data_IF_335727386350
#
_entry.id   IF_335727386350
#
_cell.length_a   1.000
_cell.length_b   1.000
_cell.length_c   1.000
_cell.angle_alpha   90.00
_cell.angle_beta   90.00
_cell.angle_gamma   90.00
#
_symmetry.space_group_name_H-M   'P 1'
#
loop_
_entity.id
_entity.type
_entity.pdbx_description
1 polymer ?
#
# COMPACT_ATOMS: atom_id res chain seq x y z
N UNK A 1 -30.82 27.94 -2.79
CA UNK A 1 -30.24 27.33 -1.32
C UNK A 1 -30.03 25.97 -1.73
N UNK A 2 -28.80 25.57 -2.20
CA UNK A 2 -28.52 24.17 -2.22
C UNK A 2 -28.08 24.26 -0.33
N UNK A 3 -28.51 23.15 0.37
CA UNK A 3 -27.85 22.94 1.84
C UNK A 3 -26.62 21.90 1.44
N UNK A 4 -25.73 22.39 2.51
CA UNK A 4 -24.94 21.38 2.95
C UNK A 4 -25.21 20.17 2.97
N UNK A 5 -24.85 19.06 3.03
CA UNK A 5 -25.59 17.73 2.95
C UNK A 5 -25.24 17.18 4.45
N UNK A 6 -26.12 16.83 5.07
CA UNK A 6 -25.68 16.48 6.63
C UNK A 6 -24.73 15.27 6.50
N UNK A 7 -23.79 15.31 6.89
CA UNK A 7 -23.18 13.66 6.87
C UNK A 7 -23.51 12.63 7.77
N UNK A 8 -23.86 11.66 7.84
CA UNK A 8 -24.54 10.71 8.72
C UNK A 8 -23.24 9.51 8.92
N UNK A 9 -23.04 9.24 9.79
CA UNK A 9 -21.83 7.82 10.39
C UNK A 9 -22.92 6.70 10.87
N UNK A 10 -22.78 5.78 9.88
CA UNK A 10 -23.64 4.25 10.34
C UNK A 10 -23.12 3.59 10.06
N UNK A 11 -23.59 2.33 10.51
CA UNK A 11 -22.84 0.95 10.58
C UNK A 11 -23.56 0.05 11.29
N UNK A 12 -23.56 -1.62 10.57
CA UNK A 12 -24.32 -2.47 11.34
C UNK A 12 -23.67 -3.07 12.53
N UNK A 13 -24.46 -3.57 13.52
CA UNK A 13 -24.06 -3.90 14.77
C UNK A 13 -24.05 -5.62 14.46
N UNK A 14 -23.64 -6.51 14.45
CA UNK A 14 -23.24 -7.87 14.27
C UNK A 14 -24.14 -8.52 16.02
N UNK A 15 -23.25 -8.31 16.89
CA UNK A 15 -24.15 -7.85 18.07
C UNK A 15 -25.19 -7.63 18.61
N UNK A 16 -25.93 -7.12 18.37
CA UNK A 16 -27.36 -6.75 18.70
C UNK A 16 -28.08 -6.63 17.29
N UNK A 17 -27.90 -6.81 16.26
CA UNK A 17 -28.18 -6.52 14.97
C UNK A 17 -28.99 -5.89 14.20
N UNK A 18 -28.62 -4.36 14.30
CA UNK A 18 -29.42 -3.53 14.52
C UNK A 18 -28.48 -2.25 13.31
N UNK A 19 -28.99 -1.77 12.60
CA UNK A 19 -28.30 -0.69 11.95
C UNK A 19 -28.02 0.79 12.94
N UNK A 20 -27.16 1.32 13.54
CA UNK A 20 -26.68 2.12 14.24
C UNK A 20 -26.45 3.48 12.88
N UNK A 21 -26.75 4.77 13.81
CA UNK A 21 -26.61 6.29 13.11
C UNK A 21 -26.45 7.21 14.26
N UNK A 22 -25.41 7.93 14.04
CA UNK A 22 -25.09 9.59 14.13
C UNK A 22 -24.73 10.49 13.31
N UNK A 23 -25.88 11.35 13.57
CA UNK A 23 -25.79 12.29 12.75
C UNK A 23 -25.06 13.65 13.14
N UNK A 24 -24.67 14.71 12.18
CA UNK A 24 -24.58 15.86 12.40
C UNK A 24 -25.17 16.74 12.97
N UNK A 25 -25.56 17.54 14.19
CA UNK A 25 -26.09 18.55 14.34
C UNK A 25 -25.69 19.80 14.56
N UNK A 26 -26.44 21.08 14.18
CA UNK A 26 -26.34 22.61 14.51
C UNK A 26 -24.63 22.49 15.34
N UNK A 27 -24.79 21.89 17.10
CA UNK A 27 -23.89 21.85 18.15
C UNK A 27 -22.82 21.44 17.60
N UNK A 28 -22.19 20.64 17.08
CA UNK A 28 -20.90 19.70 16.30
C UNK A 28 -20.50 20.21 15.31
N UNK A 29 -21.19 21.23 14.43
CA UNK A 29 -21.03 21.99 13.69
C UNK A 29 -20.50 23.61 13.72
N UNK A 30 -21.07 23.68 14.81
CA UNK A 30 -20.96 25.17 15.46
C UNK A 30 -19.37 25.01 16.60
N UNK A 31 -19.26 23.75 16.89
CA UNK A 31 -18.17 23.25 18.14
C UNK A 31 -16.83 23.25 16.98
N UNK A 32 -16.89 21.96 15.85
CA UNK A 32 -15.97 21.86 14.94
C UNK A 32 -15.37 23.37 13.98
N UNK A 33 -16.65 24.56 13.89
CA UNK A 33 -16.15 26.28 13.47
C UNK A 33 -15.40 26.89 14.35
N UNK A 34 -15.84 26.49 15.53
CA UNK A 34 -14.71 27.15 16.27
C UNK A 34 -13.34 26.55 16.49
N UNK A 35 -13.22 24.86 16.34
CA UNK A 35 -12.22 24.23 17.00
C UNK A 35 -11.11 25.01 15.30
N UNK A 36 -11.76 24.70 14.17
CA UNK A 36 -11.11 25.54 12.90
C UNK A 36 -10.53 26.86 13.01
N UNK A 37 -11.32 27.30 14.02
CA UNK A 37 -11.01 29.15 14.09
C UNK A 37 -10.00 29.36 14.92
N UNK A 38 -9.85 28.35 16.01
CA UNK A 38 -8.97 28.02 16.82
C UNK A 38 -7.42 27.62 17.16
N UNK A 39 -7.43 26.50 15.93
CA UNK A 39 -6.20 25.96 15.04
C UNK A 39 -5.89 27.20 14.34
N UNK A 40 -6.55 27.82 13.37
CA UNK A 40 -6.00 29.16 12.70
C UNK A 40 -5.34 30.50 13.36
N UNK A 41 -5.58 30.37 14.40
CA UNK A 41 -5.44 31.61 15.31
C UNK A 41 -4.09 31.18 16.30
N UNK A 42 -4.11 29.74 16.60
CA UNK A 42 -2.84 28.90 16.84
C UNK A 42 -1.58 28.59 15.85
N UNK A 43 -1.79 28.76 14.67
CA UNK A 43 -0.94 28.98 13.47
C UNK A 43 -0.47 27.52 13.19
N UNK A 44 -1.42 26.68 13.45
CA UNK A 44 -0.86 25.07 13.32
C UNK A 44 -0.32 24.54 12.34
N UNK A 45 0.26 23.97 12.25
CA UNK A 45 0.88 23.08 10.65
C UNK A 45 -0.11 22.94 9.48
N UNK A 46 0.45 23.62 8.53
CA UNK A 46 -0.74 23.61 7.21
C UNK A 46 -1.32 22.18 6.53
N UNK A 47 -0.32 21.18 6.95
CA UNK A 47 -0.37 19.71 6.65
C UNK A 47 -1.74 19.41 6.67
N UNK A 48 -2.43 18.85 5.23
CA UNK A 48 -4.18 18.38 5.65
C UNK A 48 -3.99 17.19 6.48
N UNK A 49 -5.35 17.60 7.64
CA UNK A 49 -5.76 16.44 8.11
C UNK A 49 -7.14 16.57 8.26
N UNK A 50 -7.90 15.88 8.80
CA UNK A 50 -9.15 15.70 9.33
C UNK A 50 -9.58 16.15 10.79
N UNK A 51 -9.99 17.27 10.88
CA UNK A 51 -10.74 17.28 12.32
C UNK A 51 -12.24 17.05 12.39
N UNK A 52 -12.24 16.61 13.62
CA UNK A 52 -13.81 17.16 14.32
C UNK A 52 -14.07 17.38 15.95
N UNK A 53 -15.40 17.50 15.42
CA UNK A 53 -16.05 17.85 16.94
C UNK A 53 -17.16 17.17 17.39
N UNK A 54 -17.46 16.80 18.54
CA UNK A 54 -18.32 15.77 19.09
C UNK A 54 -19.88 16.36 20.09
N UNK A 55 -20.63 16.65 20.34
CA UNK A 55 -21.00 17.52 21.32
C UNK A 55 -22.34 16.08 21.89
N UNK A 56 -22.21 15.96 23.66
CA UNK A 56 -22.90 15.53 24.23
C UNK A 56 -23.51 15.87 25.16
N UNK A 57 -24.47 15.29 26.52
CA UNK A 57 -24.74 15.41 27.24
C UNK A 57 -24.27 14.07 28.21
N UNK A 58 -23.31 15.18 29.36
CA UNK A 58 -22.74 14.11 30.93
C UNK A 58 -24.00 13.53 31.66
N UNK A 59 -23.63 12.36 32.53
CA UNK A 59 -24.82 12.24 33.58
C UNK A 59 -25.31 12.88 34.55
N UNK A 60 -25.52 14.54 33.95
CA UNK A 60 -25.85 15.17 34.65
C UNK A 60 -26.87 16.22 33.61
N UNK A 61 -26.59 15.83 32.54
CA UNK A 61 -27.65 17.04 31.28
C UNK A 61 -26.54 17.48 30.69
N UNK A 62 -25.47 18.18 31.54
CA UNK A 62 -24.38 19.42 31.23
C UNK A 62 -24.44 19.25 30.00
N UNK A 63 -24.22 19.96 29.24
CA UNK A 63 -22.90 19.99 27.46
C UNK A 63 -21.27 20.01 27.76
N UNK A 64 -21.37 18.70 26.99
CA UNK A 64 -19.87 18.22 27.52
C UNK A 64 -19.53 18.10 25.72
N UNK A 65 -18.42 19.03 25.31
CA UNK A 65 -18.00 18.94 23.86
C UNK A 65 -16.15 18.49 24.09
N UNK A 66 -16.09 17.26 22.97
CA UNK A 66 -14.72 17.12 22.31
C UNK A 66 -14.47 17.12 21.33
N UNK A 67 -12.87 17.29 21.15
CA UNK A 67 -12.54 17.71 19.91
C UNK A 67 -11.59 16.41 19.71
N UNK A 68 -11.16 16.15 18.11
CA UNK A 68 -10.06 15.25 17.80
C UNK A 68 -9.70 15.83 15.98
N UNK A 69 -8.52 14.83 16.36
CA UNK A 69 -7.48 15.22 15.19
C UNK A 69 -7.44 13.97 14.52
N UNK A 70 -7.29 13.62 13.03
CA UNK A 70 -6.67 12.23 12.53
C UNK A 70 -5.16 12.17 12.58
N UNK A 71 -4.85 11.00 12.78
CA UNK A 71 -3.38 10.94 13.62
C UNK A 71 -2.35 11.06 14.20
N UNK A 72 -1.39 12.11 14.26
CA UNK A 72 -0.74 12.47 15.76
C UNK A 72 -1.22 14.02 15.55
N UNK A 73 -1.28 14.60 16.89
CA UNK A 73 -1.73 15.47 17.07
C UNK A 73 -0.58 16.58 16.86
N UNK A 74 -0.30 17.99 16.10
CA UNK A 74 0.32 18.81 16.53
C UNK A 74 0.70 18.99 17.44
N UNK A 75 2.06 19.27 17.85
CA UNK A 75 3.08 19.50 18.54
C UNK A 75 2.35 21.36 19.17
N UNK A 76 2.67 21.47 20.46
CA UNK A 76 2.32 22.90 20.96
C UNK A 76 1.15 23.41 20.58
N UNK A 77 0.22 23.12 20.68
CA UNK A 77 -1.04 22.95 20.38
C UNK A 77 -1.93 23.52 21.63
N UNK A 78 -2.56 24.83 21.93
CA UNK A 78 -2.82 24.73 23.60
C UNK A 78 -4.53 23.84 23.53
N UNK A 79 -4.87 23.23 22.93
CA UNK A 79 -5.75 22.14 22.46
C UNK A 79 -6.02 20.70 23.36
N UNK A 80 -6.47 20.84 24.31
CA UNK A 80 -6.72 19.15 24.81
C UNK A 80 -7.84 18.83 23.33
N UNK A 81 -6.94 17.47 23.14
CA UNK A 81 -7.96 16.31 22.20
C UNK A 81 -8.45 15.29 23.13
N UNK A 82 -9.37 14.77 22.20
CA UNK A 82 -9.51 13.38 22.93
C UNK A 82 -8.54 12.52 22.58
N UNK A 83 -8.13 11.47 23.26
CA UNK A 83 -6.79 10.38 23.52
C UNK A 83 -6.84 9.69 22.01
N UNK A 84 -6.20 9.15 21.84
CA UNK A 84 -5.31 8.32 20.60
C UNK A 84 -6.07 7.39 21.65
N UNK A 85 -6.70 6.62 19.91
CA UNK A 85 -6.94 4.61 20.94
C UNK A 85 -5.55 3.33 20.69
N UNK A 86 -4.27 4.53 20.97
CA UNK A 86 -3.44 3.70 20.77
C UNK A 86 -3.16 3.09 22.52
N UNK A 87 -3.11 2.23 23.03
CA UNK A 87 -2.72 1.88 24.72
C UNK A 87 -1.14 1.85 24.23
N UNK A 88 -0.27 1.61 25.02
CA UNK A 88 1.32 1.50 25.40
C UNK A 88 1.41 0.20 25.63
N UNK A 89 0.41 -0.89 25.52
CA UNK A 89 0.82 -1.83 25.71
C UNK A 89 1.48 -2.91 24.76
N UNK A 90 1.02 -2.56 23.63
CA UNK A 90 2.56 -3.31 22.84
C UNK A 90 3.95 -2.18 23.17
N UNK A 91 4.86 -2.94 23.69
CA UNK A 91 6.12 -2.36 23.93
C UNK A 91 6.57 -1.53 23.10
N UNK A 92 6.81 -0.40 23.17
CA UNK A 92 7.32 0.67 21.57
C UNK A 92 8.54 -0.23 21.50
N UNK A 93 9.11 -1.30 22.18
CA UNK A 93 10.77 -1.68 21.46
C UNK A 93 10.55 -2.75 20.55
N UNK A 94 9.30 -3.32 20.86
CA UNK A 94 8.58 -4.59 20.07
C UNK A 94 7.90 -4.14 18.69
N UNK A 95 7.31 -2.88 18.48
CA UNK A 95 6.67 -2.14 17.81
C UNK A 95 8.08 -1.52 16.83
N UNK A 96 8.84 -1.37 17.24
CA UNK A 96 10.45 -0.69 16.67
C UNK A 96 11.11 -1.82 16.23
N UNK A 97 11.05 -2.95 16.81
CA UNK A 97 11.98 -3.91 16.21
C UNK A 97 10.95 -4.08 14.63
N UNK A 98 9.71 -4.99 15.13
CA UNK A 98 9.41 -5.45 13.79
C UNK A 98 9.43 -3.86 12.74
N UNK A 99 9.39 -2.74 13.01
CA UNK A 99 9.14 -1.65 12.20
C UNK A 99 11.10 -1.57 11.58
N UNK A 100 11.77 -2.09 12.02
CA UNK A 100 13.22 -2.10 11.75
C UNK A 100 13.47 -3.25 10.87
N UNK A 101 12.63 -4.10 10.97
CA UNK A 101 12.72 -5.36 10.10
C UNK A 101 12.27 -5.41 8.87
N UNK A 102 10.71 -4.59 9.19
CA UNK A 102 10.45 -3.88 7.73
C UNK A 102 11.13 -2.76 7.03
N UNK A 103 12.03 -2.25 7.62
CA UNK A 103 12.85 -1.09 6.82
C UNK A 103 14.10 -1.89 6.23
N UNK A 104 14.52 -3.24 6.77
CA UNK A 104 15.38 -3.79 6.25
C UNK A 104 15.09 -5.01 4.84
N UNK A 105 14.20 -5.44 5.25
CA UNK A 105 13.44 -5.60 3.81
C UNK A 105 13.00 -4.58 2.81
N UNK A 106 12.84 -3.56 2.98
CA UNK A 106 12.08 -2.05 2.09
C UNK A 106 13.72 -2.06 1.19
N UNK A 107 14.30 -1.95 2.05
CA UNK A 107 15.73 -1.63 1.25
C UNK A 107 16.69 -2.68 0.55
N UNK A 108 16.39 -4.03 1.28
CA UNK A 108 16.45 -5.14 0.32
C UNK A 108 16.28 -4.98 -0.92
N UNK A 109 14.50 -5.21 -0.76
CA UNK A 109 13.74 -4.99 -2.11
C UNK A 109 14.25 -4.06 -3.39
N UNK A 110 14.61 -2.76 -2.58
CA UNK A 110 15.53 -1.68 -3.29
C UNK A 110 16.97 -2.18 -3.80
N UNK A 111 17.33 -2.68 -3.50
CA UNK A 111 18.68 -3.35 -3.94
C UNK A 111 18.37 -4.15 -4.95
N UNK A 112 17.09 -5.15 -5.02
CA UNK A 112 17.58 -5.81 -5.78
C UNK A 112 16.68 -5.18 -6.84
N UNK A 113 15.48 -4.30 -7.14
CA UNK A 113 15.17 -3.57 -7.70
C UNK A 113 16.34 -3.17 -8.64
N UNK A 114 17.47 -2.09 -8.09
CA UNK A 114 18.27 -1.86 -8.76
C UNK A 114 19.36 -2.53 -9.45
N UNK A 115 19.44 -4.18 -9.18
CA UNK A 115 20.17 -4.99 -9.71
C UNK A 115 19.73 -5.48 -11.07
N UNK A 116 18.25 -5.48 -11.30
CA UNK A 116 17.04 -5.75 -12.15
C UNK A 116 17.73 -4.80 -13.07
N UNK A 117 17.32 -4.03 -12.66
CA UNK A 117 17.63 -2.32 -14.00
C UNK A 117 18.70 -2.48 -14.58
N UNK A 118 19.89 -2.72 -13.44
CA UNK A 118 21.17 -2.71 -14.07
C UNK A 118 21.59 -3.56 -15.12
N UNK A 119 20.89 -4.84 -15.10
CA UNK A 119 21.15 -6.43 -15.76
C UNK A 119 20.01 -5.63 -17.01
N UNK A 120 19.29 -5.16 -16.93
CA UNK A 120 18.42 -4.59 -18.20
C UNK A 120 18.46 -5.57 -19.53
N UNK A 121 17.91 -6.61 -18.86
CA UNK A 121 17.78 -8.37 -19.51
C UNK A 121 17.14 -7.48 -21.04
N UNK A 122 16.04 -6.77 -21.00
CA UNK A 122 15.24 -6.25 -22.33
C UNK A 122 16.61 -5.64 -23.73
N UNK A 123 17.24 -4.79 -22.76
CA UNK A 123 18.11 -4.13 -23.98
C UNK A 123 19.41 -5.06 -23.91
N UNK A 124 19.93 -5.82 -23.64
CA UNK A 124 20.73 -7.18 -23.59
C UNK A 124 19.88 -8.09 -24.95
N UNK A 125 19.28 -8.47 -24.41
CA UNK A 125 18.25 -9.42 -25.45
C UNK A 125 17.76 -8.81 -26.57
N UNK A 126 17.97 -7.85 -26.85
CA UNK A 126 17.61 -6.97 -28.26
C UNK A 126 18.80 -7.18 -28.63
N UNK A 127 20.17 -6.61 -27.73
CA UNK A 127 21.17 -6.81 -29.01
C UNK A 127 21.62 -7.83 -29.59
N UNK A 128 21.41 -8.73 -28.61
CA UNK A 128 21.59 -10.29 -28.94
C UNK A 128 21.17 -10.45 -30.16
N UNK A 129 19.36 -10.20 -30.01
CA UNK A 129 18.61 -10.08 -31.13
C UNK A 129 19.26 -9.47 -32.46
N UNK A 130 19.65 -8.43 -32.70
CA UNK A 130 20.08 -7.25 -33.65
C UNK A 130 21.72 -8.14 -33.84
N UNK A 131 22.39 -8.62 -32.99
CA UNK A 131 23.76 -9.41 -33.39
C UNK A 131 23.36 -10.67 -34.13
N UNK A 132 22.50 -11.55 -34.10
CA UNK A 132 21.99 -12.71 -34.46
C UNK A 132 21.30 -12.25 -36.07
N UNK A 133 20.61 -11.49 -35.99
CA UNK A 133 19.74 -10.60 -37.50
C UNK A 133 21.28 -10.24 -38.32
N UNK A 134 22.13 -10.01 -37.73
CA UNK A 134 22.99 -9.21 -38.44
C UNK A 134 23.91 -10.47 -39.72
N UNK A 135 23.99 -11.63 -38.41
CA UNK A 135 24.81 -12.55 -38.64
C UNK A 135 24.30 -13.80 -39.65
N UNK A 136 23.14 -13.37 -40.03
CA UNK A 136 22.35 -14.65 -40.40
C UNK A 136 22.04 -13.73 -42.04
N UNK A 137 21.81 -12.16 -41.84
CA UNK A 137 22.08 -12.19 -43.44
C UNK A 137 23.54 -11.75 -44.17
N UNK A 138 24.86 -11.95 -43.35
CA UNK A 138 26.15 -11.92 -43.84
C UNK A 138 26.32 -13.48 -43.74
N UNK A 139 25.57 -14.55 -43.16
CA UNK A 139 25.85 -15.69 -43.74
C UNK A 139 24.97 -16.30 -45.45
N UNK A 140 24.05 -15.39 -45.01
CA UNK A 140 22.92 -15.57 -46.28
C UNK A 140 23.73 -15.54 -47.63
N UNK A 141 24.49 -14.24 -47.15
CA UNK A 141 25.47 -13.21 -48.82
C UNK A 141 26.40 -14.49 -48.86
N UNK A 142 26.69 -14.62 -48.08
CA UNK A 142 28.36 -15.58 -47.96
C UNK A 142 27.91 -17.21 -48.83
N UNK A 143 27.01 -17.12 -48.46
CA UNK A 143 26.43 -18.65 -49.23
C UNK A 143 26.00 -18.23 -50.56
N UNK A 144 25.13 -17.30 -51.18
CA UNK A 144 25.37 -16.74 -52.52
C UNK A 144 26.77 -16.53 -53.02
N UNK A 145 27.59 -16.04 -52.88
CA UNK A 145 28.95 -15.78 -53.38
C UNK A 145 29.49 -17.41 -53.74
N UNK A 146 29.37 -17.94 -52.96
CA UNK A 146 29.75 -19.22 -53.13
C UNK A 146 29.44 -19.90 -54.22
N UNK A 147 27.41 -19.71 -53.95
CA UNK A 147 26.86 -20.62 -55.51
C UNK A 147 27.44 -19.84 -55.97
N UNK A 148 27.34 -18.48 -56.76
CA UNK A 148 28.05 -17.89 -58.00
C UNK A 148 29.67 -18.15 -58.26
N UNK A 149 30.08 -18.63 -57.27
CA UNK A 149 32.07 -18.94 -57.48
C UNK A 149 31.73 -20.00 -57.66
N UNK A 150 31.16 -21.05 -57.28
CA UNK A 150 30.60 -22.43 -57.97
C UNK A 150 30.60 -22.33 -59.07
N UNK A 151 29.19 -21.41 -59.70
CA UNK A 151 28.70 -21.91 -61.11
C UNK A 151 29.95 -20.90 -61.93
N UNK A 152 30.89 -19.94 -61.50
CA UNK A 152 31.91 -19.25 -62.35
C UNK A 152 33.02 -20.42 -62.71
N UNK A 153 33.28 -21.40 -61.71
CA UNK A 153 33.98 -22.38 -61.79
C UNK A 153 33.80 -23.63 -62.68
N UNK A 154 32.67 -23.81 -62.79
CA UNK A 154 32.07 -24.66 -63.74
C UNK A 154 31.45 -24.41 -65.41
N UNK A 155 31.44 -22.91 -65.36
CA UNK A 155 31.23 -21.89 -66.85
C UNK A 155 33.35 -22.31 -67.40
N UNK A 156 34.53 -22.36 -66.25
CA UNK A 156 35.30 -21.83 -66.87
C UNK A 156 36.15 -23.80 -66.49
N UNK A 157 35.94 -24.39 -66.31
CA UNK A 157 36.37 -25.69 -66.44
C UNK A 157 35.91 -26.52 -67.80
N UNK A 158 36.92 -26.14 -68.81
CA UNK A 158 37.74 -27.09 -69.55
C UNK A 158 38.94 -27.46 -68.78
N UNK A 159 38.76 -27.12 -68.28
CA UNK A 159 40.72 -27.26 -67.46
C UNK A 159 40.86 -27.06 -66.01
N UNK A 160 40.84 -27.34 -64.82
CA UNK A 160 41.02 -27.81 -63.88
C UNK A 160 41.62 -29.66 -63.43
N UNK A 161 42.61 -29.92 -63.59
CA UNK A 161 42.44 -31.42 -63.81
C UNK A 161 42.77 -31.72 -62.47
N UNK A 162 42.81 -31.06 -60.86
CA UNK A 162 42.49 -31.63 -59.76
C UNK A 162 41.82 -31.23 -58.81
N UNK A 163 40.39 -30.47 -59.05
CA UNK A 163 39.16 -29.88 -58.35
C UNK A 163 40.28 -29.00 -57.00
N UNK A 164 40.84 -28.28 -57.14
CA UNK A 164 41.37 -27.98 -55.89
C UNK A 164 40.76 -26.77 -55.56
N UNK A 165 40.06 -25.88 -56.57
CA UNK A 165 39.63 -24.15 -56.16
C UNK A 165 37.91 -25.05 -55.91
N UNK A 166 37.26 -26.12 -56.55
CA UNK A 166 36.23 -26.37 -55.53
C UNK A 166 36.07 -27.04 -54.31
N UNK A 167 37.57 -27.48 -53.90
CA UNK A 167 37.37 -28.32 -52.51
C UNK A 167 38.35 -26.75 -51.76
N UNK A 168 38.97 -25.95 -52.15
CA UNK A 168 38.87 -24.66 -51.03
C UNK A 168 37.72 -24.05 -50.89
N UNK A 169 36.90 -23.72 -51.98
CA UNK A 169 35.40 -22.97 -51.54
C UNK A 169 34.19 -24.23 -50.32
N UNK A 170 34.41 -25.93 -50.52
CA UNK A 170 34.25 -26.56 -49.83
C UNK A 170 34.90 -26.66 -48.02
N UNK A 171 36.41 -26.69 -48.60
CA UNK A 171 36.76 -26.15 -47.07
C UNK A 171 36.36 -24.61 -46.55
N UNK A 172 36.76 -24.13 -46.65
CA UNK A 172 36.31 -22.55 -46.25
C UNK A 172 34.59 -22.63 -45.86
N UNK A 173 33.68 -23.47 -46.64
CA UNK A 173 32.17 -23.48 -46.21
C UNK A 173 32.34 -24.58 -45.19
N UNK A 174 32.98 -25.43 -44.70
CA UNK A 174 33.03 -26.37 -43.81
C UNK A 174 33.28 -25.29 -42.11
N UNK A 175 34.37 -24.79 -42.44
CA UNK A 175 35.09 -23.71 -41.29
C UNK A 175 34.18 -22.56 -40.74
N UNK A 176 33.36 -21.83 -42.01
CA UNK A 176 31.85 -21.14 -41.84
C UNK A 176 31.09 -21.45 -41.16
N UNK A 177 30.72 -22.79 -41.75
CA UNK A 177 29.56 -23.63 -40.51
C UNK A 177 30.12 -23.97 -39.01
N UNK A 178 31.18 -24.55 -39.19
CA UNK A 178 32.00 -24.71 -37.36
C UNK A 178 32.25 -23.30 -36.56
N UNK A 179 32.50 -22.18 -37.32
CA UNK A 179 32.30 -20.54 -36.75
C UNK A 179 31.00 -20.13 -36.05
N UNK A 180 30.12 -20.50 -37.00
CA UNK A 180 28.93 -20.12 -37.00
C UNK A 180 27.76 -20.80 -35.89
N UNK A 181 28.20 -22.61 -35.99
CA UNK A 181 28.07 -22.85 -34.68
C UNK A 181 28.19 -22.92 -33.34
N UNK A 182 29.53 -22.53 -33.47
CA UNK A 182 30.62 -21.82 -32.30
C UNK A 182 29.92 -20.38 -31.63
N UNK A 183 29.39 -19.96 -32.71
CA UNK A 183 28.90 -18.13 -32.17
C UNK A 183 27.28 -18.47 -31.91
N UNK A 184 26.94 -19.49 -32.41
CA UNK A 184 24.88 -19.29 -31.84
C UNK A 184 25.23 -20.22 -30.56
N UNK A 185 26.24 -21.18 -30.27
CA UNK A 185 26.43 -22.09 -28.78
C UNK A 185 26.46 -20.49 -27.91
N UNK A 186 27.72 -19.50 -27.94
CA UNK A 186 28.20 -18.11 -27.51
C UNK A 186 26.50 -17.54 -27.14
N UNK A 187 26.15 -17.23 -28.09
CA UNK A 187 24.59 -16.30 -27.68
C UNK A 187 23.88 -16.95 -26.90
N UNK A 188 24.08 -18.22 -27.24
CA UNK A 188 22.72 -19.25 -26.84
C UNK A 188 23.36 -19.26 -25.00
N UNK A 189 24.59 -19.48 -24.27
CA UNK A 189 24.99 -19.59 -23.37
C UNK A 189 25.05 -18.30 -22.45
N UNK A 190 25.28 -16.72 -23.17
CA UNK A 190 24.94 -15.46 -22.89
C UNK A 190 23.54 -15.63 -22.68
N UNK A 191 22.49 -15.38 -23.31
CA UNK A 191 20.86 -15.71 -23.20
C UNK A 191 20.81 -16.48 -21.95
N UNK A 192 21.04 -17.67 -21.67
CA UNK A 192 20.96 -18.68 -20.79
C UNK A 192 21.29 -17.88 -19.21
N UNK A 193 22.36 -17.38 -19.88
CA UNK A 193 22.37 -16.82 -18.12
C UNK A 193 22.20 -15.43 -18.01
N UNK A 194 21.74 -14.27 -18.51
CA UNK A 194 21.04 -13.44 -18.41
C UNK A 194 19.53 -14.20 -17.85
N UNK A 195 18.84 -14.69 -18.71
CA UNK A 195 17.57 -15.32 -17.84
C UNK A 195 17.11 -15.77 -16.75
N UNK A 196 18.74 -16.69 -16.21
CA UNK A 196 18.67 -17.33 -15.19
C UNK A 196 19.23 -16.10 -13.78
N UNK A 197 20.13 -15.34 -14.67
CA UNK A 197 19.81 -13.93 -13.57
C UNK A 197 18.70 -13.26 -13.18
N UNK A 198 18.14 -13.26 -13.80
CA UNK A 198 16.63 -12.13 -13.60
C UNK A 198 15.51 -13.55 -12.97
N UNK A 199 15.96 -14.76 -13.41
CA UNK A 199 14.85 -15.65 -12.61
C UNK A 199 15.44 -15.57 -11.17
N UNK A 200 16.29 -15.35 -11.04
CA UNK A 200 17.34 -15.54 -9.69
C UNK A 200 16.70 -14.33 -8.82
N UNK A 201 16.99 -13.04 -9.36
CA UNK A 201 16.56 -11.56 -8.93
C UNK A 201 14.97 -11.23 -8.55
N UNK A 202 14.53 -12.17 -9.65
CA UNK A 202 12.74 -12.04 -9.72
C UNK A 202 12.34 -13.05 -8.31
N UNK A 203 12.77 -14.81 -8.21
CA UNK A 203 12.32 -15.57 -7.12
C UNK A 203 12.65 -14.92 -5.60
N UNK A 204 13.91 -14.13 -5.57
CA UNK A 204 14.25 -13.18 -4.71
C UNK A 204 13.26 -11.92 -3.92
N UNK A 205 13.22 -10.85 -5.26
CA UNK A 205 12.11 -10.05 -5.39
C UNK A 205 11.08 -10.60 -4.51
N UNK A 206 10.43 -11.52 -4.94
CA UNK A 206 8.69 -12.29 -4.55
C UNK A 206 8.85 -12.92 -3.37
N UNK A 207 10.59 -13.68 -2.92
CA UNK A 207 10.36 -13.96 -1.51
C UNK A 207 10.34 -12.90 -0.09
N UNK A 208 11.12 -11.80 -0.79
CA UNK A 208 11.38 -10.42 0.69
C UNK A 208 9.73 -10.08 -0.05
N UNK A 209 9.11 -9.46 -0.75
CA UNK A 209 7.91 -8.93 -0.70
C UNK A 209 6.78 -10.00 -0.16
N UNK A 210 6.91 -11.01 -0.09
CA UNK A 210 6.31 -12.34 0.58
C UNK A 210 6.17 -12.25 2.07
N UNK A 211 7.53 -11.83 2.61
CA UNK A 211 8.27 -11.91 4.21
C UNK A 211 7.82 -10.88 4.79
N UNK A 212 7.98 -9.45 3.65
CA UNK A 212 7.36 -7.90 4.14
C UNK A 212 6.54 -7.86 4.28
N UNK A 213 5.11 -8.89 3.86
CA UNK A 213 3.79 -8.56 3.60
C UNK A 213 3.46 -9.36 4.81
N UNK A 214 4.25 -10.27 5.48
CA UNK A 214 3.72 -11.52 6.34
C UNK A 214 4.10 -11.27 8.30
N UNK A 215 6.02 -9.96 8.03
CA UNK A 215 5.84 -9.13 9.47
C UNK A 215 4.68 -8.01 9.21
N UNK A 216 4.51 -6.89 8.27
CA UNK A 216 3.33 -6.31 8.12
C UNK A 216 2.42 -6.65 8.85
N UNK A 217 1.44 -7.77 8.31
CA UNK A 217 0.46 -7.85 8.41
C UNK A 217 0.18 -8.53 10.25
N UNK A 218 1.81 -9.32 10.37
CA UNK A 218 1.41 -9.92 11.95
C UNK A 218 1.53 -8.27 12.91
N UNK A 219 2.48 -7.42 12.23
CA UNK A 219 2.79 -6.09 13.28
C UNK A 219 1.08 -5.24 13.62
N UNK A 220 0.08 -5.70 12.14
CA UNK A 220 -1.00 -4.62 12.31
C UNK A 220 -1.89 -5.46 13.21
N UNK A 221 -1.91 -7.07 13.43
CA UNK A 221 -2.57 -7.92 13.86
C UNK A 221 -2.22 -7.70 15.44
N UNK A 222 -1.08 -7.51 15.89
CA UNK A 222 -1.02 -7.48 17.32
C UNK A 222 -1.23 -6.09 17.60
N UNK A 223 -1.38 -4.53 16.86
CA UNK A 223 -1.79 -3.92 16.83
C UNK A 223 -3.04 -3.78 16.73
N UNK A 224 -4.08 -4.52 16.28
CA UNK A 224 -5.55 -4.01 16.14
C UNK A 224 -5.74 -4.88 17.60
N UNK A 225 -5.40 -6.06 17.77
CA UNK A 225 -5.37 -6.80 19.36
C UNK A 225 -5.33 -5.71 20.65
N UNK A 226 -4.23 -5.00 20.77
CA UNK A 226 -3.90 -4.21 21.46
C UNK A 226 -4.67 -3.18 21.90
N UNK A 227 -4.96 -2.66 20.54
CA UNK A 227 -5.88 -1.33 20.61
C UNK A 227 -7.79 -1.63 20.77
N UNK A 228 -7.58 -0.50 21.82
CA UNK A 228 -9.20 -1.20 22.27
C UNK A 228 -9.99 -0.20 22.41
N UNK A 229 -11.05 0.04 21.58
CA UNK A 229 -12.40 0.76 21.46
C UNK A 229 -13.36 1.16 22.19
N UNK A 230 -14.19 1.70 22.64
CA UNK A 230 -15.16 1.74 23.80
C UNK A 230 -16.66 2.14 22.71
N UNK A 231 -17.66 1.56 22.63
CA UNK A 231 -18.46 1.79 22.15
C UNK A 231 -19.65 2.80 22.76
N UNK A 232 -20.48 3.33 22.03
CA UNK A 232 -21.28 4.54 22.86
C UNK A 232 -22.77 3.71 24.43
N UNK A 233 -22.06 2.29 24.28
CA UNK A 233 -23.09 1.66 25.12
C UNK A 233 -21.63 1.56 26.57
N UNK A 234 -20.56 2.02 26.38
CA UNK A 234 -19.72 1.76 27.06
C UNK A 234 -19.00 0.11 26.99
N UNK A 235 -19.21 -0.68 26.06
CA UNK A 235 -18.50 -1.83 25.83
C UNK A 235 -17.22 -1.56 25.26
N UNK A 236 -16.19 -2.14 25.98
CA UNK A 236 -14.75 -2.24 25.73
C UNK A 236 -14.04 -3.22 24.23
N UNK A 237 -13.41 -3.11 23.72
CA UNK A 237 -12.99 -4.25 22.46
C UNK A 237 -11.65 -3.66 22.28
N UNK A 238 -11.04 -4.74 21.46
CA UNK A 238 -10.33 -4.63 20.54
C UNK A 238 -10.22 -4.67 19.32
N UNK A 239 -9.61 -3.23 18.26
CA UNK A 239 -10.00 -3.02 17.19
C UNK A 239 -10.43 -4.92 16.19
N UNK A 240 -9.53 -5.67 15.96
CA UNK A 240 -9.69 -6.79 15.26
C UNK A 240 -11.56 -7.55 16.11
N UNK A 241 -11.87 -7.32 17.74
CA UNK A 241 -13.08 -7.48 18.45
C UNK A 241 -13.97 -7.06 17.44
N UNK A 242 -13.77 -5.52 17.11
CA UNK A 242 -14.87 -4.82 16.61
C UNK A 242 -15.16 -5.47 15.20
N UNK A 243 -13.78 -4.90 14.83
CA UNK A 243 -14.01 -5.50 13.10
C UNK A 243 -14.88 -7.14 12.49
N UNK A 244 -14.86 -8.10 13.71
CA UNK A 244 -15.60 -9.13 13.73
C UNK A 244 -17.14 -9.27 13.80
N UNK A 245 -17.05 -8.50 14.49
CA UNK A 245 -18.75 -7.54 15.01
C UNK A 245 -19.30 -6.93 13.78
N UNK A 246 -18.44 -6.46 13.14
CA UNK A 246 -19.21 -5.34 11.83
C UNK A 246 -19.47 -6.58 10.12
N UNK A 247 -18.77 -7.86 10.52
CA UNK A 247 -18.70 -8.49 9.10
C UNK A 247 -17.38 -8.74 8.38
N UNK A 248 -16.74 -7.38 8.67
CA UNK A 248 -15.89 -7.31 8.46
C UNK A 248 -14.51 -8.12 8.37
N UNK A 249 -13.97 -8.66 7.61
CA UNK A 249 -12.67 -9.79 7.92
C UNK A 249 -11.34 -8.92 8.57
N UNK A 250 -10.25 -9.79 8.90
CA UNK A 250 -9.12 -9.36 9.21
C UNK A 250 -8.55 -8.78 8.79
N UNK A 251 -8.48 -8.22 7.18
CA UNK A 251 -7.80 -7.06 6.43
C UNK A 251 -8.35 -5.55 6.63
N UNK A 252 -8.16 -4.94 7.05
CA UNK A 252 -8.37 -3.80 7.09
C UNK A 252 -6.69 -2.85 7.32
N UNK A 253 -7.06 -1.66 6.36
CA UNK A 253 -5.78 -0.69 6.34
C UNK A 253 -5.25 -0.17 7.54
N UNK A 254 -4.04 0.28 7.78
CA UNK A 254 -2.77 1.16 8.64
C UNK A 254 -4.15 2.12 8.95
N UNK A 255 -3.91 2.79 10.14
CA UNK A 255 -4.73 4.11 10.57
C UNK A 255 -6.48 3.81 10.86
N UNK A 256 -6.61 2.22 10.80
CA UNK A 256 -7.96 2.24 11.15
C UNK A 256 -8.26 2.71 12.71
N UNK A 257 -8.75 3.22 13.43
CA UNK A 257 -9.44 3.87 14.44
C UNK A 257 -8.29 5.41 14.62
N UNK A 258 -7.48 5.20 13.59
CA UNK A 258 -6.86 7.03 13.96
C UNK A 258 -7.48 8.21 13.60
N UNK A 259 -8.47 8.19 13.04
CA UNK A 259 -9.36 9.20 12.08
C UNK A 259 -9.86 10.02 13.72
N UNK A 260 -10.82 11.20 13.43
CA UNK A 260 -11.25 11.75 14.05
C UNK A 260 -12.21 11.43 15.15
N UNK A 261 -13.69 10.67 13.84
CA UNK A 261 -14.70 10.24 14.67
C UNK A 261 -14.41 8.92 15.34
N UNK A 262 -13.71 8.19 15.27
CA UNK A 262 -13.45 6.87 15.91
C UNK A 262 -13.00 6.97 17.25
N UNK A 263 -12.15 8.59 17.34
CA UNK A 263 -12.38 8.51 18.88
C UNK A 263 -12.91 9.15 19.61
N UNK A 264 -13.67 10.26 18.98
CA UNK A 264 -14.40 11.01 19.54
C UNK A 264 -15.69 10.19 20.09
N UNK A 265 -16.42 9.42 19.43
CA UNK A 265 -17.10 8.58 19.50
C UNK A 265 -16.80 7.50 20.96
N UNK A 266 -15.14 6.89 20.43
CA UNK A 266 -15.06 6.26 21.77
C UNK A 266 -14.45 7.16 22.93
N UNK A 267 -14.29 7.69 23.05
CA UNK A 267 -14.36 9.14 24.30
C UNK A 267 -15.41 9.45 25.20
N UNK A 268 -16.16 9.36 23.76
CA UNK A 268 -17.93 10.01 24.44
C UNK A 268 -18.40 8.55 24.97
N UNK A 269 -18.04 7.22 24.76
CA UNK A 269 -18.60 5.99 25.56
C UNK A 269 -17.75 6.02 26.67
N UNK A 270 -16.36 6.13 26.68
CA UNK A 270 -15.37 6.22 27.62
C UNK A 270 -16.34 7.40 28.58
N UNK A 271 -16.95 8.33 28.73
CA UNK A 271 -17.49 9.31 29.25
C UNK A 271 -19.22 9.52 29.88
N UNK A 272 -19.35 8.07 28.97
CA UNK A 272 -20.75 7.92 29.40
C UNK A 272 -21.75 9.32 28.22
N UNK A 273 -21.73 9.17 27.55
CA UNK A 273 -22.18 10.92 27.25
C UNK A 273 -23.72 9.89 25.96
N UNK A 274 -24.82 11.04 26.25
CA UNK A 274 -25.76 10.73 25.69
C UNK A 274 -25.85 11.83 24.39
N UNK A 275 -27.35 12.02 23.82
CA UNK A 275 -27.62 12.60 22.96
C UNK A 275 -26.18 13.25 22.07
N UNK A 276 -25.78 12.35 21.64
CA UNK A 276 -24.33 12.51 20.92
C UNK A 276 -24.28 13.10 19.43
N UNK A 277 -23.72 14.21 18.87
CA UNK A 277 -24.44 14.74 17.34
C UNK A 277 -22.05 14.93 16.99
N UNK A 278 -21.74 14.51 15.81
CA UNK A 278 -20.61 14.72 15.70
C UNK A 278 -20.67 15.32 13.96
N UNK A 279 -19.97 15.78 13.91
CA UNK A 279 -19.18 16.47 13.10
C UNK A 279 -17.40 16.65 12.46
N UNK A 280 -17.15 16.04 11.04
CA UNK A 280 -15.93 16.47 10.92
C UNK A 280 -15.39 17.06 9.44
N UNK A 281 -14.47 17.62 9.51
CA UNK A 281 -13.97 19.23 8.71
C UNK A 281 -12.52 18.47 8.10
N UNK A 282 -12.54 18.80 6.92
CA UNK A 282 -10.73 18.96 6.35
C UNK A 282 -10.24 20.60 7.33
N UNK A 283 -8.88 19.99 7.54
CA UNK A 283 -7.86 21.21 7.76
C UNK A 283 -7.17 21.27 6.47
N UNK A 284 -7.12 22.60 5.98
CA UNK A 284 -6.00 22.09 4.67
C UNK A 284 -5.91 23.59 4.57
N UNK A 285 -5.39 24.60 5.25
CA UNK A 285 -5.41 25.97 4.84
C UNK A 285 -4.89 26.29 3.02
N UNK A 286 -3.92 25.67 2.77
CA UNK A 286 -3.27 25.65 1.70
C UNK A 286 -3.77 24.67 0.30
N UNK A 287 -5.25 24.22 0.37
CA UNK A 287 -5.60 23.30 -0.48
C UNK A 287 -7.45 24.13 -0.37
N UNK A 288 -8.04 23.62 -1.48
CA UNK A 288 -9.18 23.86 -1.56
C UNK A 288 -10.02 23.12 -1.18
N UNK A 289 -9.76 22.42 0.12
CA UNK A 289 -10.68 21.64 1.28
C UNK A 289 -10.68 21.95 2.13
N UNK A 290 -10.34 23.24 2.75
CA UNK A 290 -10.28 23.48 3.82
C UNK A 290 -11.86 24.14 4.54
N UNK A 291 -11.81 23.28 5.60
CA UNK A 291 -13.54 23.38 6.05
C UNK A 291 -14.21 23.13 5.45
N UNK A 292 -14.30 22.32 4.65
CA UNK A 292 -15.12 20.83 4.03
C UNK A 292 -15.41 20.02 4.92
N UNK A 293 -16.96 19.75 5.03
CA UNK A 293 -17.26 18.82 5.36
C UNK A 293 -16.61 17.29 5.11
N UNK A 294 -16.35 16.24 6.12
CA UNK A 294 -15.94 14.70 5.83
C UNK A 294 -16.86 13.71 6.33
N UNK A 295 -16.82 12.69 5.94
CA UNK A 295 -18.04 11.51 6.40
C UNK A 295 -16.70 10.68 6.66
N UNK A 296 -17.06 9.09 6.90
CA UNK A 296 -16.55 8.56 7.52
C UNK A 296 -15.20 7.64 6.51
N UNK A 297 -14.09 7.54 6.49
CA UNK A 297 -13.38 6.54 5.57
C UNK A 297 -13.66 5.62 5.25
N UNK A 298 -14.03 5.24 3.98
CA UNK A 298 -14.99 3.45 3.53
C UNK A 298 -13.81 2.19 4.23
N UNK A 299 -12.97 2.62 3.84
CA UNK A 299 -11.63 1.54 4.12
C UNK A 299 -11.31 1.45 5.46
N UNK A 300 -11.23 2.22 6.55
CA UNK A 300 -10.56 2.36 7.32
C UNK A 300 -11.60 2.41 9.05
N UNK A 301 -12.83 3.97 8.68
CA UNK A 301 -13.56 4.08 9.71
C UNK A 301 -14.86 3.17 9.76
N UNK A 302 -15.43 2.87 8.47
CA UNK A 302 -16.61 2.31 8.15
C UNK A 302 -16.84 0.89 9.07
N UNK A 303 -15.57 0.19 8.74
CA UNK A 303 -15.99 -1.01 9.50
C UNK A 303 -16.00 -1.04 10.59
N UNK A 304 -15.21 -0.35 11.49
CA UNK A 304 -15.64 -0.34 13.03
C UNK A 304 -16.78 0.88 13.50
N UNK A 305 -17.92 1.05 12.55
CA UNK A 305 -18.92 2.33 13.25
C UNK A 305 -20.17 1.64 14.08
N UNK A 306 -20.01 -0.12 12.99
CA UNK A 306 -21.36 -0.51 13.39
C UNK A 306 -20.69 -0.80 15.09
N UNK A 307 -19.77 -1.26 15.68
CA UNK A 307 -19.47 -1.36 17.11
C UNK A 307 -19.62 0.20 18.25
N UNK A 308 -18.98 0.78 16.95
CA UNK A 308 -18.31 2.08 18.07
C UNK A 308 -19.95 2.75 18.51
N UNK A 309 -20.88 2.61 17.41
CA UNK A 309 -22.59 3.66 17.31
C UNK A 309 -23.70 2.60 18.62
N UNK A 310 -22.80 1.38 18.54
CA UNK A 310 -23.96 0.24 19.51
C UNK A 310 -24.55 1.14 20.76
N UNK A 311 -25.54 1.33 21.26
CA UNK A 311 -25.68 1.24 22.44
C UNK A 311 -25.59 0.65 23.77
N UNK A 312 -25.83 -0.71 23.01
CA UNK A 312 -25.74 -1.89 24.13
C UNK A 312 -24.84 -1.66 25.15
N UNK A 313 -24.90 -1.83 26.48
CA UNK A 313 -23.85 -2.45 27.54
C UNK A 313 -23.16 -3.48 27.39
N UNK A 314 -22.11 -3.31 27.65
CA UNK A 314 -21.54 -5.18 27.86
C UNK A 314 -22.27 -6.00 29.08
N UNK A 315 -22.67 -6.82 28.28
CA UNK A 315 -23.74 -8.00 28.88
C UNK A 315 -22.84 -8.88 29.62
N UNK A 316 -21.37 -8.74 29.80
CA UNK A 316 -19.99 -9.35 29.83
C UNK A 316 -19.30 -8.68 31.29
N UNK A 317 -19.64 -7.42 31.27
CA UNK A 317 -18.49 -6.93 31.89
C UNK A 317 -18.56 -6.67 33.25
N UNK A 318 -17.71 -7.17 34.26
CA UNK A 318 -17.80 -7.52 35.08
C UNK A 318 -18.59 -6.25 36.75
N UNK A 319 -19.43 -6.81 37.24
CA UNK A 319 -20.00 -5.55 37.67
C UNK A 319 -19.37 -4.76 38.67
N UNK A 320 -18.97 -3.82 38.11
CA UNK A 320 -17.79 -2.69 38.81
C UNK A 320 -18.58 -1.68 39.72
N UNK A 321 -19.01 -2.62 41.41
CA UNK A 321 -19.55 -1.64 42.71
C UNK A 321 -18.06 -0.53 42.81
#
# INVERSE_FOLDING_TARGET
MTGTPYITYSGHCLDCGRLHELSEAGESREAVSALLSRLAAAKVDPSPKVIGALVGRDTTGERTELVAISGFAWPNVPIAFAPGLRDHTLTAEAEAETLRRIAELDAALASVRASLLELDGDTLRHAMAARASTRLAESARRRAERHDGRAALAEHVGGDPGGGALRLIDDEARRERQRERDEARRDREELDHIERSEDRLNATRLALLSERRQVSAALMAQIFDAYHLMSLGGRNASIAEALRTTGHGRAVPTGTGDCAAPRLIAEAGRLGLTQVSLSEVWWAPSEGRHGRPVGPCAERCQPILGFLLCPAPDVNAPNVA
#
